data_IF_251831927477
#
_entry.id   IF_251831927477
#
_cell.length_a   1.000
_cell.length_b   1.000
_cell.length_c   1.000
_cell.angle_alpha   90.00
_cell.angle_beta   90.00
_cell.angle_gamma   90.00
#
_symmetry.space_group_name_H-M   'P 1'
#
loop_
_entity.id
_entity.type
_entity.pdbx_description
1 polymer ?
#
# COMPACT_ATOMS: atom_id res chain seq x y z
N UNK A 1 15.68 9.40 -14.61
CA UNK A 1 16.18 8.20 -15.99
C UNK A 1 15.03 7.03 -15.33
N UNK A 2 14.59 6.00 -16.12
CA UNK A 2 13.93 4.99 -15.56
C UNK A 2 14.95 3.42 -15.52
N UNK A 3 14.89 2.92 -14.18
CA UNK A 3 15.59 1.95 -14.60
C UNK A 3 15.21 0.82 -13.79
N UNK A 4 15.35 -0.17 -13.86
CA UNK A 4 14.21 -1.82 -13.60
C UNK A 4 14.52 -1.57 -11.98
N UNK A 5 13.32 -1.93 -11.34
CA UNK A 5 13.38 -2.26 -10.06
C UNK A 5 14.02 -3.33 -9.52
N UNK A 6 13.80 -4.38 -10.25
CA UNK A 6 15.20 -5.42 -10.18
C UNK A 6 16.51 -5.46 -10.19
N UNK A 7 16.61 -4.23 -10.55
CA UNK A 7 18.48 -3.78 -10.55
C UNK A 7 18.57 -3.20 -9.39
N UNK A 8 17.85 -2.01 -8.89
CA UNK A 8 18.15 -1.35 -8.22
C UNK A 8 17.92 -2.40 -6.59
N UNK A 9 17.26 -2.94 -6.82
CA UNK A 9 17.44 -4.47 -5.40
C UNK A 9 18.76 -4.92 -5.24
N UNK A 10 19.24 -5.27 -6.35
CA UNK A 10 20.42 -6.04 -6.49
C UNK A 10 21.55 -5.13 -6.01
N UNK A 11 21.20 -4.01 -6.56
CA UNK A 11 22.61 -2.96 -6.42
C UNK A 11 22.45 -2.69 -4.79
N UNK A 12 21.16 -2.51 -4.18
CA UNK A 12 21.00 -2.35 -2.69
C UNK A 12 21.66 -3.62 -1.67
N UNK A 13 21.45 -4.64 -2.26
CA UNK A 13 21.67 -5.98 -1.69
C UNK A 13 23.64 -6.44 -1.39
N UNK A 14 24.28 -5.22 -2.78
CA UNK A 14 25.56 -5.03 -3.11
C UNK A 14 26.36 -4.01 -2.17
N UNK A 15 26.15 -3.35 -1.68
CA UNK A 15 26.52 -1.80 -1.05
C UNK A 15 25.89 -1.38 0.05
N UNK A 16 26.47 -0.96 1.29
CA UNK A 16 25.90 -0.81 2.65
C UNK A 16 24.96 0.70 2.23
N UNK A 17 24.13 0.68 3.09
CA UNK A 17 23.00 2.40 3.09
C UNK A 17 23.84 3.11 3.67
N UNK A 18 25.30 3.50 3.93
CA UNK A 18 25.96 4.47 4.31
C UNK A 18 27.29 4.59 3.11
N UNK A 19 27.16 4.24 2.16
CA UNK A 19 27.69 4.34 0.98
C UNK A 19 27.60 5.56 0.01
N UNK A 20 28.70 5.99 -0.18
CA UNK A 20 28.36 7.01 -1.49
C UNK A 20 28.67 6.28 -2.76
N UNK A 21 27.66 6.32 -3.82
CA UNK A 21 28.32 6.02 -5.17
C UNK A 21 28.35 7.07 -6.30
N UNK A 22 29.32 6.95 -6.73
CA UNK A 22 28.74 7.72 -8.13
C UNK A 22 28.31 7.14 -9.15
N UNK A 23 27.39 8.16 -9.88
CA UNK A 23 26.14 7.48 -10.61
C UNK A 23 26.57 8.53 -12.04
N UNK A 24 26.90 7.46 -13.22
CA UNK A 24 27.31 8.49 -14.35
C UNK A 24 25.94 7.24 -15.78
N UNK A 25 26.21 7.82 -16.73
CA UNK A 25 25.58 7.38 -17.88
C UNK A 25 26.09 7.13 -18.90
N UNK A 26 25.78 5.99 -19.77
CA UNK A 26 26.35 5.69 -21.14
C UNK A 26 25.54 5.01 -21.89
N UNK A 27 25.03 5.79 -22.48
CA UNK A 27 24.14 5.83 -24.18
C UNK A 27 22.60 5.30 -23.36
N UNK A 28 22.38 3.87 -23.28
CA UNK A 28 21.08 3.20 -22.50
C UNK A 28 21.68 2.64 -21.30
N UNK A 29 22.79 2.65 -20.80
CA UNK A 29 23.01 2.01 -19.76
C UNK A 29 23.28 3.39 -18.36
N UNK A 30 22.93 3.06 -17.60
CA UNK A 30 23.14 4.00 -16.12
C UNK A 30 24.37 2.99 -15.06
N UNK A 31 25.48 3.40 -14.50
CA UNK A 31 26.34 3.02 -13.74
C UNK A 31 26.51 4.03 -12.90
N UNK A 32 26.88 2.74 -11.98
CA UNK A 32 27.27 3.35 -10.36
C UNK A 32 28.45 2.47 -9.86
N UNK A 33 29.39 3.29 -9.62
CA UNK A 33 30.70 3.12 -9.47
C UNK A 33 30.94 3.36 -7.88
N UNK A 34 32.03 2.49 -7.41
CA UNK A 34 32.93 2.98 -6.05
C UNK A 34 34.26 2.33 -6.19
N UNK A 35 35.95 3.13 -6.06
CA UNK A 35 36.39 2.64 -6.29
C UNK A 35 37.18 1.10 -6.84
N UNK A 36 36.61 -0.08 -6.07
CA UNK A 36 36.29 -1.49 -6.75
C UNK A 36 35.49 -2.23 -6.75
N UNK A 37 34.34 -1.22 -6.91
CA UNK A 37 33.20 -1.34 -7.34
C UNK A 37 32.29 -0.91 -8.51
N UNK A 38 31.53 -1.86 -9.55
CA UNK A 38 31.00 -1.36 -10.39
C UNK A 38 29.54 -2.04 -11.34
N UNK A 39 28.88 -1.07 -10.88
CA UNK A 39 27.16 -1.63 -11.40
C UNK A 39 26.52 -1.41 -12.66
N UNK A 40 26.68 -1.53 -13.69
CA UNK A 40 26.00 -1.11 -14.79
C UNK A 40 23.94 -1.86 -15.11
N UNK A 41 23.25 -1.30 -15.10
CA UNK A 41 22.01 -1.53 -15.49
C UNK A 41 21.18 -0.66 -16.75
N UNK A 42 20.65 -1.41 -17.63
CA UNK A 42 19.98 -0.44 -18.82
C UNK A 42 19.08 0.20 -17.98
N UNK A 43 19.01 1.23 -18.73
CA UNK A 43 17.72 2.23 -18.76
C UNK A 43 16.72 2.33 -19.74
N UNK A 44 15.29 2.47 -19.16
CA UNK A 44 14.27 2.09 -19.75
C UNK A 44 13.89 3.10 -20.58
N UNK A 45 13.54 2.99 -21.74
CA UNK A 45 12.22 4.05 -22.59
C UNK A 45 11.72 4.65 -22.26
N UNK A 46 11.32 5.82 -22.10
CA UNK A 46 10.05 6.03 -21.48
C UNK A 46 10.18 7.99 -20.63
N UNK A 47 9.30 8.62 -20.57
CA UNK A 47 9.16 9.80 -20.10
C UNK A 47 9.31 9.18 -18.17
N UNK A 48 9.57 10.04 -17.56
CA UNK A 48 9.96 9.26 -16.11
C UNK A 48 8.68 10.13 -15.23
N UNK A 49 7.62 9.48 -14.65
CA UNK A 49 6.71 10.19 -14.07
C UNK A 49 7.10 11.53 -13.21
N UNK A 50 6.38 12.48 -13.66
CA UNK A 50 6.47 14.07 -13.04
C UNK A 50 5.57 14.08 -11.57
N UNK A 51 6.31 13.35 -10.64
CA UNK A 51 5.29 12.62 -9.79
C UNK A 51 5.38 14.11 -8.59
N UNK A 52 5.53 15.20 -8.28
CA UNK A 52 5.67 16.21 -8.15
C UNK A 52 4.12 17.28 -8.39
N UNK A 53 4.27 17.00 -9.78
CA UNK A 53 3.39 17.86 -10.32
C UNK A 53 1.78 16.64 -10.28
N UNK A 54 1.80 15.59 -10.58
CA UNK A 54 1.11 14.94 -10.02
C UNK A 54 0.11 14.81 -8.66
N UNK A 55 1.29 15.12 -7.50
CA UNK A 55 0.78 15.14 -6.09
C UNK A 55 0.64 16.47 -6.29
N UNK A 56 0.93 17.98 -6.37
CA UNK A 56 0.01 19.53 -6.06
C UNK A 56 -1.14 19.34 -7.02
N UNK A 57 -1.51 18.52 -7.93
CA UNK A 57 -2.86 18.47 -8.61
C UNK A 57 -3.69 18.36 -8.02
N UNK A 58 -3.67 17.47 -6.97
CA UNK A 58 -4.75 16.54 -5.86
C UNK A 58 -5.54 17.63 -5.39
N UNK A 59 -6.50 17.41 -5.07
CA UNK A 59 -7.33 17.66 -4.53
C UNK A 59 -7.78 17.48 -3.03
N UNK A 60 -7.43 18.04 -1.65
CA UNK A 60 -7.52 17.15 -0.39
C UNK A 60 -9.33 17.50 -0.42
N UNK A 61 -9.70 16.00 0.25
CA UNK A 61 -10.81 15.64 0.74
C UNK A 61 -10.92 16.15 1.92
N UNK A 62 -10.16 15.08 2.27
CA UNK A 62 -9.88 15.46 4.38
C UNK A 62 -8.50 15.03 4.63
N UNK A 63 -8.06 14.91 5.82
CA UNK A 63 -7.33 14.39 6.29
C UNK A 63 -7.49 13.76 7.65
N UNK A 64 -6.64 12.59 8.08
CA UNK A 64 -6.84 12.20 9.42
C UNK A 64 -5.39 12.03 10.13
N UNK A 65 -5.15 12.09 11.32
CA UNK A 65 -3.84 11.53 11.94
C UNK A 65 -3.94 10.37 12.97
N UNK A 66 -3.04 9.60 12.34
CA UNK A 66 -2.97 8.74 13.17
C UNK A 66 -1.85 7.83 13.50
N UNK A 67 -1.47 6.70 13.92
CA UNK A 67 0.09 5.99 14.13
C UNK A 67 0.23 5.03 13.20
N UNK A 68 1.78 4.69 12.08
CA UNK A 68 1.66 3.54 10.93
C UNK A 68 1.85 2.55 11.96
N UNK A 69 1.86 2.51 13.04
CA UNK A 69 2.39 0.76 13.64
C UNK A 69 1.22 0.75 13.91
N UNK A 70 0.07 1.29 14.35
CA UNK A 70 -0.87 0.82 14.66
C UNK A 70 -2.01 0.79 13.68
N UNK A 71 -2.01 1.57 12.50
CA UNK A 71 -2.46 1.19 11.40
C UNK A 71 -1.94 0.24 10.76
N UNK A 72 -0.78 -0.48 10.59
CA UNK A 72 -0.03 -1.65 9.96
C UNK A 72 -0.89 -2.71 10.62
N UNK A 73 -0.79 -2.80 12.11
CA UNK A 73 -1.34 -3.89 13.22
C UNK A 73 -3.05 -3.87 12.99
N UNK A 74 -3.52 -3.12 12.93
CA UNK A 74 -5.39 -2.94 12.31
C UNK A 74 -5.43 -3.36 11.22
N UNK A 75 -4.19 -3.39 9.89
CA UNK A 75 -4.91 -4.37 8.85
C UNK A 75 -4.59 -5.32 8.55
N UNK A 76 -3.41 -6.27 9.45
CA UNK A 76 -2.92 -7.01 9.77
C UNK A 76 -3.71 -8.25 10.40
N UNK A 77 -4.50 -7.33 11.21
CA UNK A 77 -5.80 -8.28 12.02
C UNK A 77 -6.86 -8.39 11.09
N UNK A 78 -7.79 -7.57 10.18
CA UNK A 78 -8.04 -7.68 9.22
C UNK A 78 -8.28 -8.30 7.86
N UNK A 79 -6.92 -8.50 7.50
CA UNK A 79 -6.44 -9.44 6.79
C UNK A 79 -6.22 -10.93 6.95
N UNK A 80 -6.89 -11.54 8.62
CA UNK A 80 -6.54 -12.65 8.84
C UNK A 80 -7.38 -13.56 8.34
N UNK A 81 -8.74 -13.10 7.88
CA UNK A 81 -9.59 -13.73 6.72
C UNK A 81 -9.23 -13.86 5.02
N UNK A 82 -7.84 -13.48 4.81
CA UNK A 82 -7.79 -13.49 3.35
C UNK A 82 -7.70 -15.05 2.84
N UNK A 83 -8.10 -14.64 1.47
CA UNK A 83 -8.56 -16.04 0.43
C UNK A 83 -7.81 -15.48 -1.05
N UNK A 84 -8.55 -16.38 -1.88
CA UNK A 84 -8.29 -16.33 -3.55
C UNK A 84 -8.95 -14.76 -3.73
N UNK A 85 -10.13 -14.78 -3.45
CA UNK A 85 -11.51 -13.30 -3.38
C UNK A 85 -10.68 -12.35 -2.11
N UNK A 86 -10.39 -11.36 -2.32
CA UNK A 86 -10.69 -10.50 -1.30
C UNK A 86 -11.21 -9.08 -1.59
N UNK A 87 -11.85 -8.74 -1.08
CA UNK A 87 -12.59 -7.14 -0.80
C UNK A 87 -11.93 -6.57 0.37
N UNK A 88 -11.06 -5.90 0.37
CA UNK A 88 -10.62 -4.48 1.13
C UNK A 88 -11.03 -3.33 1.11
N UNK A 89 -11.24 -2.73 2.39
CA UNK A 89 -11.51 -1.09 2.66
C UNK A 89 -11.68 -0.59 3.58
N UNK A 90 -11.29 0.75 3.24
CA UNK A 90 -11.11 1.88 4.71
C UNK A 90 -12.05 2.38 4.79
N UNK A 91 -13.21 2.11 5.65
CA UNK A 91 -14.01 3.21 5.97
C UNK A 91 -14.47 4.46 7.51
N UNK A 92 -13.86 5.79 6.87
CA UNK A 92 -13.88 6.36 7.47
C UNK A 92 -15.40 7.43 8.26
N UNK A 93 -15.34 7.42 9.46
CA UNK A 93 -17.01 7.74 9.98
C UNK A 93 -16.03 9.14 11.11
N UNK A 94 -15.95 10.13 11.00
CA UNK A 94 -15.47 10.95 12.07
C UNK A 94 -14.18 10.46 12.51
N UNK A 95 -14.00 10.28 13.63
CA UNK A 95 -12.73 9.82 14.36
C UNK A 95 -12.44 8.57 14.26
N UNK A 96 -13.51 7.98 13.58
CA UNK A 96 -13.13 6.01 13.67
C UNK A 96 -12.41 6.08 12.46
N UNK A 97 -11.88 5.01 12.21
CA UNK A 97 -11.41 4.11 10.82
C UNK A 97 -11.53 2.75 11.48
N UNK A 98 -12.71 1.82 10.59
CA UNK A 98 -12.48 0.67 9.98
C UNK A 98 -11.99 0.19 9.01
N UNK A 99 -11.23 -1.10 9.41
CA UNK A 99 -10.83 -2.28 8.06
C UNK A 99 -11.29 -2.91 8.26
N UNK A 100 -11.65 -3.25 7.07
CA UNK A 100 -12.65 -4.38 6.73
C UNK A 100 -11.96 -5.04 5.34
N UNK A 101 -12.40 -6.72 5.59
CA UNK A 101 -11.28 -7.30 4.39
C UNK A 101 -12.48 -8.75 4.51
N UNK A 102 -13.46 -9.00 3.96
CA UNK A 102 -14.11 -10.02 3.03
C UNK A 102 -13.53 -10.86 2.39
N UNK A 103 -13.55 -11.93 2.62
CA UNK A 103 -13.28 -13.35 1.46
C UNK A 103 -14.03 -14.46 1.26
N UNK A 104 -13.95 -15.48 0.65
CA UNK A 104 -14.70 -16.79 0.77
C UNK A 104 -14.44 -17.28 1.47
N UNK A 105 -14.10 -17.15 2.97
CA UNK A 105 -13.86 -17.70 4.50
C UNK A 105 -14.40 -17.13 5.14
N UNK A 106 -14.85 -15.48 5.13
CA UNK A 106 -15.29 -15.14 6.10
C UNK A 106 -15.59 -13.18 5.96
N UNK A 107 -15.77 -12.74 6.39
CA UNK A 107 -15.44 -11.00 7.22
C UNK A 107 -14.55 -10.94 8.51
N UNK A 108 -13.77 -9.79 8.37
CA UNK A 108 -12.73 -9.50 9.26
C UNK A 108 -13.24 -7.88 9.21
N UNK A 109 -13.28 -7.39 10.42
CA UNK A 109 -14.02 -5.78 10.40
C UNK A 109 -12.76 -5.55 11.99
N UNK A 110 -12.32 -4.55 12.00
CA UNK A 110 -11.06 -4.01 12.93
C UNK A 110 -10.70 -2.72 12.64
N UNK A 111 -11.62 -2.00 13.98
CA UNK A 111 -11.69 -0.44 14.27
C UNK A 111 -10.47 0.21 14.45
N UNK A 112 -10.01 1.49 14.63
CA UNK A 112 -9.15 2.16 15.31
C UNK A 112 -9.72 3.57 15.33
N UNK A 113 -8.99 4.47 16.13
CA UNK A 113 -9.30 6.10 16.29
C UNK A 113 -8.41 6.52 15.72
N UNK A 114 -8.90 7.70 15.28
CA UNK A 114 -8.00 8.64 14.37
C UNK A 114 -8.26 10.10 14.67
N UNK A 115 -7.62 10.82 14.07
CA UNK A 115 -7.95 12.09 14.84
C UNK A 115 -8.28 12.95 13.35
N UNK A 116 -9.81 13.64 12.76
CA UNK A 116 -9.58 14.82 12.32
C UNK A 116 -8.83 15.93 12.44
N UNK A 117 -7.82 15.71 10.88
CA UNK A 117 -7.67 17.38 11.04
C UNK A 117 -8.09 18.34 9.98
N UNK A 118 -8.24 17.74 8.72
CA UNK A 118 -8.80 18.63 8.38
C UNK A 118 -10.69 18.31 6.73
N UNK A 119 -10.69 18.68 6.81
CA UNK A 119 -12.15 17.99 5.80
C UNK A 119 -13.42 16.92 6.87
N UNK A 120 -14.20 16.27 6.26
CA UNK A 120 -15.10 15.69 6.48
C UNK A 120 -14.79 14.38 6.38
N UNK A 121 -13.87 13.47 7.35
CA UNK A 121 -13.96 11.99 7.31
C UNK A 121 -15.23 11.31 6.86
N UNK A 122 -15.29 11.04 5.77
CA UNK A 122 -16.58 10.08 6.13
C UNK A 122 -16.78 9.20 4.44
N UNK A 123 -16.56 8.37 4.40
CA UNK A 123 -16.66 7.20 2.59
C UNK A 123 -16.12 6.00 3.16
N UNK A 124 -15.93 4.99 2.12
CA UNK A 124 -15.46 3.67 2.05
C UNK A 124 -14.84 3.59 1.02
N UNK A 125 -13.40 3.23 0.91
CA UNK A 125 -12.82 3.39 0.11
C UNK A 125 -12.08 2.10 -0.09
N UNK A 126 -11.63 1.58 -1.41
CA UNK A 126 -11.05 0.07 -1.58
C UNK A 126 -9.81 0.62 -2.01
N UNK A 127 -8.48 -0.35 -1.49
CA UNK A 127 -7.64 -0.21 -1.72
C UNK A 127 -6.72 -1.61 -2.36
N UNK A 128 -5.75 -1.85 -2.92
CA UNK A 128 -5.15 -3.00 -2.82
C UNK A 128 -4.05 -3.20 -1.36
N UNK A 129 -5.02 -4.34 -0.74
CA UNK A 129 -3.77 -4.40 0.96
C UNK A 129 -2.30 -4.77 0.45
N UNK A 130 -1.77 -5.46 -0.37
CA UNK A 130 -0.35 -5.83 -0.39
C UNK A 130 0.17 -4.43 -0.62
N UNK A 131 -0.30 -3.72 -1.13
CA UNK A 131 0.40 -2.34 -1.99
C UNK A 131 -0.03 -1.32 -0.56
N UNK A 132 -0.75 -1.57 -0.12
CA UNK A 132 -0.55 -0.77 1.00
C UNK A 132 0.16 -0.82 2.11
N UNK A 133 0.41 -2.20 2.54
CA UNK A 133 1.05 -2.68 3.31
C UNK A 133 2.90 -2.53 3.27
N UNK A 134 2.96 -2.93 1.46
CA UNK A 134 4.54 -2.32 1.31
C UNK A 134 5.12 -0.87 2.03
N UNK A 135 4.21 0.39 1.09
CA UNK A 135 4.00 1.45 1.75
C UNK A 135 4.04 1.40 2.98
N UNK A 136 3.60 0.63 4.47
CA UNK A 136 3.27 0.88 5.31
C UNK A 136 4.59 0.41 6.46
N UNK A 137 5.24 -0.63 5.52
CA UNK A 137 6.21 -0.83 6.07
C UNK A 137 7.34 -0.16 5.89
N UNK A 138 7.67 0.93 5.27
CA UNK A 138 8.59 2.37 5.33
C UNK A 138 8.08 3.35 6.01
N UNK A 139 7.28 3.33 6.68
CA UNK A 139 6.19 4.41 7.53
C UNK A 139 6.48 4.28 8.67
N UNK A 140 6.88 4.99 9.61
CA UNK A 140 6.96 4.54 10.71
C UNK A 140 6.60 6.07 12.00
N UNK A 141 5.72 6.14 13.27
CA UNK A 141 5.70 6.82 14.02
C UNK A 141 4.17 8.29 13.37
N UNK A 142 4.02 9.00 13.71
CA UNK A 142 2.74 9.38 13.25
C UNK A 142 2.91 9.49 12.06
N UNK A 143 1.66 9.37 11.34
CA UNK A 143 0.80 9.07 9.76
C UNK A 143 -0.03 9.93 9.81
N UNK A 144 -0.10 10.74 8.29
CA UNK A 144 -1.16 11.75 8.30
C UNK A 144 -1.51 10.35 6.91
N UNK A 145 -2.91 10.44 7.31
CA UNK A 145 -3.71 10.05 5.65
C UNK A 145 -4.59 10.73 5.43
N UNK A 146 -4.35 10.97 3.78
CA UNK A 146 -5.14 12.05 3.13
C UNK A 146 -5.26 11.79 2.06
N UNK A 147 -7.01 11.75 2.05
CA UNK A 147 -7.79 11.47 0.75
C UNK A 147 -8.14 12.13 0.30
N UNK A 148 -7.90 12.14 -0.92
CA UNK A 148 -7.78 13.36 -2.12
C UNK A 148 -8.56 12.76 -3.22
N UNK A 149 -8.85 13.51 -4.44
CA UNK A 149 -9.78 13.37 -5.29
C UNK A 149 -9.65 11.70 -6.05
N UNK A 150 -10.32 11.78 -6.24
CA UNK A 150 -10.61 9.58 -7.42
C UNK A 150 -10.15 8.92 -5.74
N UNK A 151 -10.53 8.88 -4.99
CA UNK A 151 -10.42 8.52 -3.55
C UNK A 151 -8.67 7.84 -3.65
N UNK A 152 -7.93 8.49 -3.91
CA UNK A 152 -6.48 8.12 -4.05
C UNK A 152 -6.08 8.61 -2.46
N UNK A 153 -4.89 7.65 -1.47
CA UNK A 153 -4.98 7.83 -0.37
C UNK A 153 -3.50 8.51 -0.38
N UNK A 154 -2.91 9.88 0.17
CA UNK A 154 -1.75 9.66 0.47
C UNK A 154 -1.10 9.62 2.19
N UNK A 155 0.14 8.45 1.92
CA UNK A 155 0.34 8.73 3.82
C UNK A 155 1.27 8.99 3.43
N UNK A 156 1.89 9.94 4.86
CA UNK A 156 2.38 11.11 4.98
C UNK A 156 3.68 11.05 6.67
N UNK A 157 4.62 10.70 6.47
CA UNK A 157 5.70 11.30 7.47
C UNK A 157 6.28 12.50 7.52
N UNK A 158 7.03 12.66 8.42
CA UNK A 158 7.76 13.87 8.13
C UNK A 158 8.86 13.50 7.38
N UNK A 159 9.35 12.45 6.39
CA UNK A 159 10.70 12.32 6.13
C UNK A 159 9.96 11.51 4.79
N UNK A 160 8.57 10.88 4.24
CA UNK A 160 8.21 9.86 3.22
C UNK A 160 6.74 10.39 2.84
N UNK A 161 6.73 10.64 1.59
CA UNK A 161 4.84 10.30 1.21
C UNK A 161 5.02 9.39 0.06
N UNK A 162 4.35 8.58 0.15
CA UNK A 162 3.40 7.38 -0.27
C UNK A 162 2.60 7.43 -0.68
N UNK A 163 2.08 7.44 -2.18
CA UNK A 163 0.80 7.35 -2.90
C UNK A 163 0.47 6.16 -3.22
N UNK A 164 -1.02 5.64 -3.05
CA UNK A 164 -1.75 4.62 -3.76
C UNK A 164 -2.78 5.14 -3.76
N UNK A 165 -3.44 4.42 -5.57
CA UNK A 165 -4.29 4.43 -5.91
C UNK A 165 -6.08 3.73 -5.03
N UNK A 166 -6.80 4.50 -5.71
CA UNK A 166 -7.98 3.70 -4.96
C UNK A 166 -8.17 2.55 -6.42
N UNK A 167 -8.61 1.09 -5.66
CA UNK A 167 -9.06 0.02 -6.52
C UNK A 167 -10.59 0.21 -6.86
N UNK A 168 -11.52 -0.16 -7.90
CA UNK A 168 -12.39 0.16 -8.00
C UNK A 168 -13.78 -1.27 -7.20
N UNK A 169 -14.50 -0.98 -5.84
CA UNK A 169 -15.01 -2.03 -5.16
C UNK A 169 -15.27 -2.82 -5.85
N UNK A 170 -14.67 -3.88 -5.40
CA UNK A 170 -14.55 -5.20 -5.74
C UNK A 170 -16.24 -5.96 -6.15
N UNK A 171 -16.74 -6.79 -6.93
CA UNK A 171 -18.29 -7.30 -7.14
C UNK A 171 -17.95 -8.15 -5.54
N UNK A 172 -19.17 -8.39 -5.64
CA UNK A 172 -19.45 -9.02 -4.50
C UNK A 172 -19.26 -11.13 -4.34
N UNK A 173 -18.74 -11.51 -3.54
CA UNK A 173 -18.02 -12.59 -3.27
C UNK A 173 -19.61 -13.38 -3.16
N UNK A 174 -19.50 -14.67 -4.19
CA UNK A 174 -20.28 -15.24 -4.31
C UNK A 174 -20.06 -16.51 -3.24
N UNK A 175 -20.99 -16.79 -2.10
CA UNK A 175 -20.45 -17.39 -0.95
C UNK A 175 -20.93 -18.98 -2.01
N UNK A 176 -19.69 -19.76 -1.75
CA UNK A 176 -20.24 -21.33 -2.44
C UNK A 176 -21.26 -21.84 -1.72
N UNK A 177 -22.38 -22.87 -2.19
CA UNK A 177 -23.32 -23.25 -0.92
C UNK A 177 -22.36 -23.97 -0.04
N UNK A 178 -22.22 -24.29 1.08
CA UNK A 178 -21.79 -25.65 2.00
C UNK A 178 -22.19 -25.84 1.79
N UNK A 179 -21.64 -27.20 1.14
CA UNK A 179 -21.85 -28.98 0.99
C UNK A 179 -22.41 -29.25 2.52
N UNK A 180 -23.55 -29.42 2.96
CA UNK A 180 -23.88 -30.37 4.37
C UNK A 180 -23.45 -31.57 4.16
N UNK A 181 -21.97 -31.49 4.63
CA UNK A 181 -22.04 -33.38 4.96
C UNK A 181 -23.09 -34.11 5.25
N UNK A 182 -23.42 -34.87 4.56
CA UNK A 182 -24.88 -35.76 4.61
C UNK A 182 -24.29 -36.94 6.15
N UNK A 183 -25.46 -36.47 7.10
CA UNK A 183 -25.22 -37.83 8.24
C UNK A 183 -24.28 -39.15 8.10
N UNK A 184 -23.81 -39.35 8.23
CA UNK A 184 -22.91 -40.71 8.45
C UNK A 184 -23.88 -41.64 8.77
N UNK A 185 -24.93 -42.54 8.10
CA UNK A 185 -25.71 -43.93 8.53
C UNK A 185 -24.58 -44.73 9.12
N UNK A 186 -25.07 -44.61 10.84
CA UNK A 186 -24.52 -45.96 11.41
C UNK A 186 -25.39 -47.33 10.78
N UNK A 187 -24.17 -47.84 10.49
CA UNK A 187 -24.86 -49.91 10.09
C UNK A 187 -25.17 -50.15 11.38
N UNK A 188 -25.76 -50.61 11.83
CA UNK A 188 -26.40 -51.52 12.65
C UNK A 188 -25.81 -52.88 12.55
#
# INVERSE_FOLDING_TARGET
>A
FLVPAASLEKLAALVDNREKLQVGTTGKTIVFTKENFSFAARIMEGPYLAVSQVLSNLKQQFTVLTDAALLRDTILQALSVTGTQNRFSLSFAGNRLTVRCESEYGISETAMDVVALSGEPVGVYWYNPAQLMECLKALNGTLMLEVVQHSALLLKTDELVCFQMAVREPKAIESKPQKTKKPRKEAA
#
